data_IF_119548075741
#
_entry.id   IF_119548075741
#
_cell.length_a   1.000
_cell.length_b   1.000
_cell.length_c   1.000
_cell.angle_alpha   90.00
_cell.angle_beta   90.00
_cell.angle_gamma   90.00
#
_symmetry.space_group_name_H-M   'P 1'
#
loop_
_entity.id
_entity.type
_entity.pdbx_description
1 polymer ?
#
# COMPACT_ATOMS: atom_id res chain seq x y z
N UNK A 1 0.07 -32.07 -2.91
CA UNK A 1 0.36 -30.75 -2.61
C UNK A 1 0.24 -29.29 -1.65
N UNK A 2 0.68 -28.92 -0.97
CA UNK A 2 0.58 -28.14 0.09
C UNK A 2 0.26 -26.68 -0.59
N UNK A 3 -0.29 -25.65 -0.08
CA UNK A 3 -0.83 -24.67 -0.27
C UNK A 3 -0.92 -23.59 0.68
N UNK A 4 -0.12 -22.10 0.19
CA UNK A 4 -0.22 -21.40 1.07
C UNK A 4 -0.95 -20.24 0.85
N UNK A 5 -2.14 -20.13 1.94
CA UNK A 5 -3.55 -19.37 1.67
C UNK A 5 -4.30 -18.28 2.63
N UNK A 6 -4.92 -17.48 2.81
CA UNK A 6 -5.63 -17.19 3.81
C UNK A 6 -7.43 -17.69 3.88
N UNK A 7 -7.40 -18.07 5.37
CA UNK A 7 -8.22 -18.24 6.15
C UNK A 7 -9.11 -17.53 6.46
N UNK A 8 -10.14 -17.00 6.26
CA UNK A 8 -11.09 -15.63 7.06
C UNK A 8 -11.25 -15.95 8.74
N UNK A 9 -11.57 -15.60 9.99
CA UNK A 9 -11.60 -15.60 10.71
C UNK A 9 -12.41 -14.86 11.24
N UNK A 10 -12.64 -13.34 11.44
CA UNK A 10 -13.36 -12.34 11.68
C UNK A 10 -14.89 -12.15 11.43
N UNK A 11 -15.60 -11.46 12.04
CA UNK A 11 -17.22 -11.46 11.55
C UNK A 11 -17.28 -10.61 10.43
N UNK A 12 -18.98 -10.81 10.15
CA UNK A 12 -19.27 -10.34 8.89
C UNK A 12 -18.40 -8.85 8.25
N UNK A 13 -18.71 -8.19 9.60
CA UNK A 13 -18.46 -7.01 8.94
C UNK A 13 -17.15 -6.03 9.98
N UNK A 14 -16.18 -7.24 10.09
CA UNK A 14 -15.10 -6.81 10.87
C UNK A 14 -13.72 -8.39 10.04
N UNK A 15 -13.59 -8.53 8.56
CA UNK A 15 -12.55 -9.61 8.56
C UNK A 15 -11.40 -9.58 8.53
N UNK A 16 -10.80 -10.94 9.45
CA UNK A 16 -9.93 -10.59 9.81
C UNK A 16 -9.20 -12.55 8.93
N UNK A 17 -7.90 -12.43 8.30
CA UNK A 17 -7.30 -13.45 8.01
C UNK A 17 -6.41 -14.12 8.47
N UNK A 18 -6.08 -15.88 8.70
CA UNK A 18 -4.91 -16.44 8.94
C UNK A 18 -4.28 -16.81 7.83
N UNK A 19 -3.02 -16.33 7.92
CA UNK A 19 -2.25 -17.17 6.74
C UNK A 19 -1.85 -18.77 6.77
N UNK A 20 -2.52 -19.11 6.28
CA UNK A 20 -2.40 -20.85 6.82
C UNK A 20 -1.46 -21.70 5.66
N UNK A 21 -1.25 -22.82 5.80
CA UNK A 21 -0.58 -23.75 5.03
C UNK A 21 -1.60 -25.32 4.79
N UNK A 22 -2.19 -25.52 3.98
CA UNK A 22 -2.80 -26.63 3.74
C UNK A 22 -2.85 -27.53 2.83
N UNK A 23 -3.63 -28.63 2.64
CA UNK A 23 -3.41 -29.54 1.28
C UNK A 23 -4.01 -28.47 -0.12
N UNK A 24 -4.08 -28.50 -0.77
CA UNK A 24 -4.94 -27.95 -1.90
C UNK A 24 -5.77 -28.42 -2.46
N UNK A 25 -6.20 -29.54 -1.58
CA UNK A 25 -7.80 -29.87 -2.14
C UNK A 25 -8.62 -29.91 -0.71
N UNK A 26 -7.89 -29.32 -0.11
CA UNK A 26 -9.14 -29.30 1.00
C UNK A 26 -9.56 -27.79 1.18
N UNK A 27 -10.84 -27.54 2.13
CA UNK A 27 -11.70 -26.22 2.17
C UNK A 27 -10.66 -25.57 3.18
N UNK A 28 -10.71 -23.89 2.40
CA UNK A 28 -10.20 -22.86 3.67
C UNK A 28 -10.70 -22.72 5.04
N UNK A 29 -11.84 -23.49 5.67
CA UNK A 29 -11.87 -23.83 6.77
C UNK A 29 -11.51 -24.99 7.36
N UNK A 30 -11.22 -25.67 6.70
CA UNK A 30 -10.56 -27.09 7.56
C UNK A 30 -9.46 -26.42 7.68
N UNK A 31 -8.96 -27.98 8.87
CA UNK A 31 -7.82 -27.71 10.10
C UNK A 31 -6.64 -27.22 8.98
N UNK A 32 -5.93 -26.05 9.08
CA UNK A 32 -4.49 -26.16 8.91
C UNK A 32 -3.71 -26.68 9.06
N UNK A 33 -2.26 -27.19 8.37
CA UNK A 33 -1.51 -28.41 8.93
C UNK A 33 -0.46 -27.14 9.24
N UNK A 34 -0.31 -26.03 9.54
CA UNK A 34 0.40 -25.19 10.31
C UNK A 34 -0.21 -23.50 9.82
N UNK A 35 0.07 -22.60 10.89
CA UNK A 35 -0.92 -21.38 11.11
C UNK A 35 0.52 -20.31 10.69
N UNK A 36 0.86 -20.04 9.87
CA UNK A 36 2.32 -18.79 9.18
C UNK A 36 2.34 -17.18 9.72
N UNK A 37 1.04 -16.91 10.16
CA UNK A 37 0.68 -15.33 10.75
C UNK A 37 -1.02 -15.02 10.39
N UNK A 38 -0.94 -13.68 10.54
CA UNK A 38 -2.30 -12.80 10.75
C UNK A 38 -2.00 -12.62 9.54
N UNK A 39 -3.78 -11.64 9.10
CA UNK A 39 -3.60 -10.30 8.25
C UNK A 39 -4.64 -9.66 8.32
N UNK A 40 -5.01 -8.31 8.72
CA UNK A 40 -5.70 -7.85 8.62
C UNK A 40 -5.96 -6.54 7.54
N UNK A 41 -6.75 -6.80 7.01
CA UNK A 41 -6.62 -5.54 5.77
C UNK A 41 -7.30 -4.18 6.29
N UNK A 42 -7.99 -4.23 7.72
CA UNK A 42 -9.36 -2.68 7.82
C UNK A 42 -8.00 -2.23 8.63
N UNK A 43 -6.97 -2.28 9.15
CA UNK A 43 -5.96 -1.64 10.18
C UNK A 43 -5.51 -0.45 8.59
N UNK A 44 -4.96 0.66 9.14
CA UNK A 44 -4.45 2.01 8.43
C UNK A 44 -3.22 1.83 9.46
N UNK A 45 -1.93 1.24 8.94
CA UNK A 45 -1.57 0.59 7.64
C UNK A 45 -1.89 -0.71 7.91
N UNK A 46 -2.45 -1.65 7.07
CA UNK A 46 -2.27 -2.63 6.89
C UNK A 46 -1.54 -3.57 7.91
N UNK A 47 -2.02 -4.23 8.55
CA UNK A 47 -1.46 -5.06 10.06
C UNK A 47 -1.30 -6.42 8.72
N UNK A 48 0.59 -7.20 8.62
CA UNK A 48 0.52 -8.44 8.30
C UNK A 48 1.59 -8.63 9.21
N UNK A 49 0.88 -9.53 9.64
CA UNK A 49 2.38 -10.41 10.50
C UNK A 49 2.69 -11.68 10.16
N UNK A 50 3.90 -12.24 10.20
CA UNK A 50 4.33 -12.95 9.38
C UNK A 50 5.43 -13.94 10.34
N UNK A 51 5.89 -15.12 10.19
CA UNK A 51 6.52 -15.93 10.19
C UNK A 51 7.76 -16.10 9.38
N UNK A 52 8.35 -15.28 8.89
CA UNK A 52 9.25 -15.16 7.62
C UNK A 52 9.72 -16.42 7.19
N UNK A 53 10.49 -17.35 8.68
CA UNK A 53 11.22 -18.67 8.38
C UNK A 53 10.31 -19.55 7.75
N UNK A 54 9.51 -20.03 8.32
CA UNK A 54 8.21 -20.82 7.88
C UNK A 54 7.70 -20.49 6.65
N UNK A 55 7.57 -19.00 6.05
CA UNK A 55 7.30 -19.16 4.85
C UNK A 55 8.37 -19.29 4.44
N UNK A 56 8.83 -19.17 4.41
CA UNK A 56 10.33 -19.81 3.06
C UNK A 56 10.28 -21.11 3.01
N UNK A 57 10.65 -21.46 4.48
CA UNK A 57 10.64 -22.69 4.34
C UNK A 57 9.33 -23.60 3.75
N UNK A 58 8.21 -23.26 3.74
CA UNK A 58 7.07 -23.49 2.61
C UNK A 58 7.29 -23.52 1.39
N UNK A 59 7.82 -22.57 1.20
CA UNK A 59 8.18 -22.31 -0.22
C UNK A 59 8.97 -22.89 -0.96
N UNK A 60 10.30 -23.35 -0.09
CA UNK A 60 11.36 -23.98 -0.52
C UNK A 60 10.77 -26.14 -0.81
N UNK A 61 10.12 -26.08 0.05
CA UNK A 61 9.36 -27.51 0.10
C UNK A 61 8.59 -27.21 -1.49
N UNK A 62 8.17 -26.54 -2.01
CA UNK A 62 7.15 -26.43 -2.54
C UNK A 62 5.81 -25.81 -2.54
N UNK A 63 5.48 -25.16 -1.54
CA UNK A 63 4.12 -25.22 -1.31
C UNK A 63 3.89 -24.05 -2.10
N UNK A 64 2.68 -23.71 -3.10
CA UNK A 64 1.95 -23.14 -3.71
C UNK A 64 1.56 -21.68 -2.83
N UNK A 65 2.29 -20.77 -3.17
CA UNK A 65 0.76 -19.55 -2.39
C UNK A 65 0.16 -18.99 -3.50
N UNK A 66 -0.97 -18.59 -3.17
CA UNK A 66 -1.95 -18.62 -3.84
C UNK A 66 -1.25 -16.75 -3.98
N UNK A 67 -2.37 -15.84 -4.97
CA UNK A 67 -2.26 -15.11 -5.82
C UNK A 67 -2.36 -13.40 -4.81
N UNK A 68 -3.03 -13.55 -4.13
CA UNK A 68 -3.66 -13.21 -3.32
C UNK A 68 -2.25 -12.80 -2.14
N UNK A 69 -1.86 -13.87 -1.46
CA UNK A 69 -0.58 -14.34 -0.66
C UNK A 69 0.25 -14.28 -1.30
N UNK A 70 0.76 -14.30 -2.47
CA UNK A 70 2.05 -13.86 -2.98
C UNK A 70 2.65 -12.35 -3.51
N UNK A 71 0.91 -11.78 -3.65
CA UNK A 71 1.50 -10.22 -3.36
C UNK A 71 1.88 -9.84 -2.10
N UNK A 72 1.24 -10.38 -1.46
CA UNK A 72 1.57 -9.52 -0.07
C UNK A 72 2.71 -10.19 0.62
N UNK A 73 3.38 -11.13 -0.05
CA UNK A 73 5.10 -11.63 0.22
C UNK A 73 5.99 -10.67 -0.35
N UNK A 74 5.12 -10.09 -1.63
CA UNK A 74 6.39 -9.18 -2.44
C UNK A 74 6.32 -8.43 -1.66
N UNK A 75 4.93 -7.78 -1.21
CA UNK A 75 5.16 -5.70 -0.39
C UNK A 75 5.82 -6.25 0.73
N UNK A 76 5.88 -7.56 1.71
CA UNK A 76 6.53 -7.53 2.77
C UNK A 76 8.21 -8.12 2.36
N UNK A 77 8.46 -8.18 1.14
CA UNK A 77 10.01 -8.38 0.31
C UNK A 77 10.42 -9.14 0.99
N UNK A 78 9.81 -10.51 1.60
CA UNK A 78 9.96 -11.78 1.49
C UNK A 78 9.95 -12.83 0.56
N UNK A 79 9.75 -12.29 -0.76
CA UNK A 79 9.55 -13.39 -2.15
C UNK A 79 10.43 -12.85 -2.92
N UNK A 80 11.29 -12.45 -4.07
CA UNK A 80 11.32 -11.65 -5.03
C UNK A 80 10.55 -12.01 -6.34
N UNK A 81 9.78 -11.17 -7.17
CA UNK A 81 9.00 -11.89 -7.88
C UNK A 81 7.82 -10.04 -8.47
N UNK A 82 7.41 -10.80 -9.95
CA UNK A 82 6.59 -9.78 -9.88
C UNK A 82 4.62 -10.57 -9.20
N UNK A 83 4.11 -9.26 -9.34
CA UNK A 83 2.86 -9.57 -8.35
C UNK A 83 1.83 -9.62 -9.53
N UNK A 84 0.92 -10.99 -9.03
CA UNK A 84 -0.24 -11.66 -9.58
C UNK A 84 -1.36 -11.18 -10.03
N UNK A 85 -1.99 -10.78 -10.94
CA UNK A 85 -3.39 -10.45 -10.93
C UNK A 85 -4.49 -11.21 -10.23
N UNK A 86 -5.16 -10.74 -9.39
CA UNK A 86 -5.74 -11.35 -8.51
C UNK A 86 -6.98 -11.57 -8.87
N UNK A 87 -7.60 -10.28 -9.84
CA UNK A 87 -8.81 -10.21 -10.35
C UNK A 87 -8.85 -10.43 -11.95
N UNK A 88 -10.06 -11.36 -12.47
CA UNK A 88 -10.31 -11.11 -14.03
C UNK A 88 -10.80 -10.48 -14.50
N UNK A 89 -10.32 -9.12 -15.09
CA UNK A 89 -11.28 -8.13 -15.84
C UNK A 89 -11.69 -8.90 -17.26
N UNK A 90 -12.98 -8.70 -17.30
CA UNK A 90 -13.66 -9.06 -18.47
C UNK A 90 -12.92 -8.25 -19.72
N UNK A 91 -12.56 -8.70 -21.30
CA UNK A 91 -12.31 -8.09 -22.21
C UNK A 91 -12.95 -7.08 -22.18
N UNK A 92 -14.17 -6.77 -22.50
CA UNK A 92 -15.04 -5.66 -22.67
C UNK A 92 -14.96 -4.52 -21.47
N UNK A 93 -14.40 -4.40 -20.23
CA UNK A 93 -14.43 -4.22 -19.63
C UNK A 93 -12.14 -3.57 -19.13
N UNK A 94 -11.66 -4.44 -19.38
CA UNK A 94 -10.43 -3.92 -19.96
C UNK A 94 -10.30 -3.18 -20.81
N UNK A 95 -10.87 -3.15 -22.13
CA UNK A 95 -10.79 -1.87 -23.07
C UNK A 95 -11.32 -0.38 -22.53
N UNK A 96 -12.31 -0.65 -21.81
CA UNK A 96 -13.18 1.05 -21.44
C UNK A 96 -12.25 1.48 -20.51
N UNK A 97 -11.01 0.55 -20.07
CA UNK A 97 -10.70 1.37 -18.81
C UNK A 97 -9.26 1.47 -19.46
N UNK A 98 -8.65 0.85 -20.35
CA UNK A 98 -8.04 1.36 -21.21
C UNK A 98 -7.83 2.78 -22.17
N UNK A 99 -9.60 3.02 -22.77
CA UNK A 99 -9.62 3.96 -23.26
C UNK A 99 -9.54 4.94 -22.35
N UNK A 100 -10.70 4.80 -21.07
CA UNK A 100 -10.29 6.16 -20.00
C UNK A 100 -9.02 6.13 -19.72
N UNK A 101 -8.44 5.28 -19.40
CA UNK A 101 -6.45 5.87 -19.37
C UNK A 101 -6.30 6.98 -20.40
N UNK A 102 -6.12 6.40 -21.88
CA UNK A 102 -5.27 7.17 -22.27
C UNK A 102 -6.59 8.35 -22.66
N UNK A 103 -7.80 8.90 -22.63
CA UNK A 103 -8.60 10.15 -22.42
C UNK A 103 -7.82 10.60 -20.98
N UNK A 104 -7.93 10.11 -19.66
CA UNK A 104 -7.07 10.77 -18.56
C UNK A 104 -5.48 11.94 -18.52
N UNK A 105 -4.69 10.44 -19.39
CA UNK A 105 -3.24 11.10 -20.26
C UNK A 105 -3.47 12.54 -20.97
N UNK A 106 -4.23 12.34 -21.85
CA UNK A 106 -4.69 13.07 -22.66
C UNK A 106 -4.99 14.37 -22.78
N UNK A 107 -6.18 14.14 -21.70
CA UNK A 107 -6.78 15.32 -20.93
C UNK A 107 -5.49 16.08 -19.65
N UNK A 108 -4.54 14.83 -18.86
CA UNK A 108 -3.25 15.36 -18.41
C UNK A 108 -2.34 16.20 -19.05
N UNK A 109 -2.00 15.53 -20.66
CA UNK A 109 -1.22 16.42 -21.38
C UNK A 109 -1.47 17.61 -21.96
N UNK A 110 -2.80 17.77 -21.87
CA UNK A 110 -3.26 18.96 -22.83
C UNK A 110 -3.33 20.30 -21.56
N UNK A 111 -3.80 19.75 -20.61
CA UNK A 111 -3.48 21.07 -18.92
C UNK A 111 -1.71 20.96 -18.85
N UNK A 112 -1.27 20.21 -18.80
CA UNK A 112 -0.14 20.52 -18.68
C UNK A 112 0.61 21.47 -19.61
N UNK A 113 0.60 21.31 -20.64
CA UNK A 113 0.54 21.98 -22.03
C UNK A 113 -0.21 23.79 -22.30
N UNK A 114 -1.13 23.32 -21.19
CA UNK A 114 -2.11 24.97 -21.17
C UNK A 114 -1.29 25.18 -20.02
N UNK A 115 -0.55 25.04 -18.98
CA UNK A 115 0.12 25.66 -17.66
C UNK A 115 1.35 25.78 -18.08
N UNK A 116 1.90 25.48 -19.14
CA UNK A 116 3.45 26.04 -19.73
C UNK A 116 3.48 27.05 -21.00
N UNK A 117 2.14 27.71 -21.34
CA UNK A 117 2.36 28.76 -21.80
C UNK A 117 2.29 29.86 -20.89
N UNK A 118 3.49 30.76 -21.26
CA UNK A 118 4.23 32.12 -20.13
C UNK A 118 2.70 33.16 -20.35
N UNK A 119 2.46 33.64 -19.21
CA UNK A 119 1.61 34.94 -18.94
C UNK A 119 3.03 35.77 -19.20
N UNK A 120 2.83 36.87 -20.02
CA UNK A 120 3.38 38.00 -20.53
C UNK A 120 3.46 38.89 -19.26
N UNK A 121 4.67 38.91 -19.15
CA UNK A 121 5.50 40.19 -18.59
C UNK A 121 4.86 41.44 -18.27
N UNK A 122 5.08 41.97 -16.93
CA UNK A 122 4.55 43.65 -16.68
C UNK A 122 5.26 43.49 -15.63
N UNK A 123 6.46 43.88 -15.85
CA UNK A 123 7.58 44.71 -14.35
C UNK A 123 7.14 46.48 -15.06
N UNK A 124 7.55 47.20 -14.16
CA UNK A 124 8.27 47.15 -12.49
C UNK A 124 7.30 48.42 -11.72
N UNK A 125 7.92 48.93 -10.92
CA UNK A 125 8.64 49.92 -10.00
C UNK A 125 7.51 50.31 -8.82
N UNK A 126 8.74 50.99 -8.13
CA UNK A 126 9.08 51.71 -7.40
C UNK A 126 9.18 50.85 -5.43
N UNK A 127 10.45 50.43 -5.09
CA UNK A 127 10.85 50.63 -3.81
C UNK A 127 10.66 52.18 -3.50
N UNK A 128 11.37 52.30 -2.36
CA UNK A 128 11.57 51.74 -0.65
C UNK A 128 11.09 52.52 0.78
N UNK A 129 11.89 51.43 1.46
CA UNK A 129 12.26 52.10 2.90
C UNK A 129 10.90 51.76 3.78
N UNK A 130 11.63 51.35 5.10
CA UNK A 130 12.58 51.45 6.43
C UNK A 130 12.01 50.38 7.34
N UNK A 131 12.96 49.71 7.27
CA UNK A 131 13.74 49.00 8.79
C UNK A 131 13.48 50.12 9.91
N UNK A 132 12.52 49.69 11.44
CA UNK A 132 13.98 48.94 12.25
C UNK A 132 13.36 47.62 13.16
N UNK A 133 13.93 46.63 13.61
CA UNK A 133 14.02 46.08 14.25
C UNK A 133 13.84 47.18 15.44
N UNK A 134 13.49 46.64 16.87
CA UNK A 134 14.30 45.58 17.48
C UNK A 134 13.58 44.54 18.90
N UNK A 135 14.09 43.47 18.80
CA UNK A 135 13.85 42.60 19.82
C UNK A 135 14.61 43.42 20.93
N UNK A 136 14.47 43.03 22.64
CA UNK A 136 14.38 41.68 23.25
C UNK A 136 13.53 41.11 23.83
N UNK A 137 14.06 40.23 24.97
CA UNK A 137 14.25 39.90 26.13
C UNK A 137 13.22 38.68 26.32
N UNK A 138 13.57 37.33 26.76
CA UNK A 138 13.69 36.73 27.94
C UNK A 138 14.25 37.12 29.19
N UNK A 139 13.72 36.66 30.14
CA UNK A 139 13.83 35.80 30.87
C UNK A 139 12.98 34.44 32.18
N UNK A 140 13.73 33.18 31.67
CA UNK A 140 13.84 32.33 33.01
C UNK A 140 13.02 32.41 34.45
N UNK A 141 13.28 31.30 34.95
CA UNK A 141 13.25 30.68 35.95
C UNK A 141 11.70 30.48 36.57
N UNK A 142 11.32 29.28 37.27
CA UNK A 142 12.20 28.71 38.14
C UNK A 142 10.95 27.30 38.41
N UNK A 143 11.57 26.14 38.83
CA UNK A 143 11.40 24.74 39.45
C UNK A 143 11.20 25.76 40.65
N UNK A 144 10.62 24.91 41.74
CA UNK A 144 10.78 23.31 42.24
C UNK A 144 9.97 22.58 42.88
N UNK A 145 9.42 21.26 43.13
CA UNK A 145 9.78 20.07 43.64
C UNK A 145 8.58 20.28 44.88
N UNK A 146 7.36 19.39 44.91
CA UNK A 146 7.07 18.44 46.15
C UNK A 146 6.58 17.17 45.50
#
# INVERSE_FOLDING_TARGET
>A
MQSIRLSRVGTRRAPVYRVVVMPKHNDPWAIATEILGHYNPRKDPRELVLNVERVKYWIDKGAEATDTVWNLLIDEKIVEGKKRGVTHISGSRAKKLEEKAAEGKAKAEEAAAKAAEPAPEAVPEATPEVVPEPAPEAPAEEQPAQ
#
